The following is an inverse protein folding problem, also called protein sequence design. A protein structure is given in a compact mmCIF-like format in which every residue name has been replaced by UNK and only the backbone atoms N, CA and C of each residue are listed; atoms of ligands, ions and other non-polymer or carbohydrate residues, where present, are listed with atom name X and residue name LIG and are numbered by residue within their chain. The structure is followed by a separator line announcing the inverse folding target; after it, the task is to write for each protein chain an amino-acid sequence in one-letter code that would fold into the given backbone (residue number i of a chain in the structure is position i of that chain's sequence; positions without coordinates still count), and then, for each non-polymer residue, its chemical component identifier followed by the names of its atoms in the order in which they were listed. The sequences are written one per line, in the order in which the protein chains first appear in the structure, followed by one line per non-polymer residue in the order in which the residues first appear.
data_IF_607733399036
#
_entry.id   IF_607733399036
#
_cell.length_a   1.000
_cell.length_b   1.000
_cell.length_c   1.000
_cell.angle_alpha   90.00
_cell.angle_beta   90.00
_cell.angle_gamma   90.00
#
_symmetry.space_group_name_H-M   'P 1'
#
loop_
_entity.id
_entity.type
_entity.pdbx_description
1 polymer ?
#
# COMPACT_ATOMS: atom_id res chain seq x y z
N UNK A 1 1.38 -30.38 19.71
CA UNK A 1 2.01 -30.12 18.19
C UNK A 1 0.69 -29.52 17.13
N UNK A 2 0.40 -28.29 17.00
CA UNK A 2 -0.90 -28.24 15.87
C UNK A 2 0.29 -28.60 14.15
N UNK A 3 -0.68 -29.32 13.84
CA UNK A 3 -0.28 -30.07 12.79
C UNK A 3 -0.50 -29.01 11.43
N UNK A 4 0.05 -29.36 10.25
CA UNK A 4 0.72 -28.28 9.33
C UNK A 4 -0.94 -27.63 8.74
N UNK A 5 -1.39 -29.22 8.93
CA UNK A 5 -3.11 -28.63 8.51
C UNK A 5 -3.78 -27.52 8.96
N UNK A 6 -3.54 -27.95 10.47
CA UNK A 6 -4.53 -26.46 11.26
C UNK A 6 -3.86 -25.33 11.13
N UNK A 7 -2.64 -25.40 11.00
CA UNK A 7 -2.03 -23.73 10.30
C UNK A 7 -1.92 -23.20 9.22
N UNK A 8 -2.53 -24.39 8.27
CA UNK A 8 -3.03 -23.65 6.88
C UNK A 8 -4.33 -23.13 6.96
N UNK A 9 -5.07 -24.25 7.63
CA UNK A 9 -6.80 -23.61 7.79
C UNK A 9 -6.93 -22.61 8.33
N UNK A 10 -5.75 -22.28 9.66
CA UNK A 10 -5.89 -21.14 10.47
C UNK A 10 -5.59 -20.01 9.57
N UNK A 11 -4.66 -20.29 8.57
CA UNK A 11 -3.96 -18.82 7.84
C UNK A 11 -4.50 -18.61 6.87
N UNK A 12 -5.48 -19.66 6.36
CA UNK A 12 -6.86 -19.29 5.29
C UNK A 12 -8.18 -18.71 5.81
N UNK A 13 -8.30 -18.90 7.16
CA UNK A 13 -9.61 -18.23 7.74
C UNK A 13 -8.91 -16.75 7.80
N UNK A 14 -7.96 -16.19 8.62
CA UNK A 14 -7.31 -15.39 9.02
C UNK A 14 -7.15 -14.35 8.00
N UNK A 15 -6.67 -15.17 6.91
CA UNK A 15 -6.84 -14.35 5.64
C UNK A 15 -7.68 -13.98 4.51
N UNK A 16 -9.26 -14.85 4.99
CA UNK A 16 -10.54 -14.17 4.31
C UNK A 16 -10.71 -13.31 5.14
N UNK A 17 -11.30 -13.54 6.58
CA UNK A 17 -11.15 -12.25 7.51
C UNK A 17 -10.89 -11.44 7.44
N UNK A 18 -9.20 -11.01 7.37
CA UNK A 18 -8.87 -9.73 6.72
C UNK A 18 -9.32 -9.19 5.61
N UNK A 19 -9.29 -9.85 4.50
CA UNK A 19 -9.70 -9.36 3.06
C UNK A 19 -11.38 -8.99 3.21
N UNK A 20 -11.96 -9.77 4.02
CA UNK A 20 -13.34 -9.10 4.57
C UNK A 20 -13.44 -8.20 4.90
N UNK A 21 -13.01 -8.19 5.78
CA UNK A 21 -12.85 -6.71 6.78
C UNK A 21 -12.71 -5.65 5.78
N UNK A 22 -11.45 -5.73 5.16
CA UNK A 22 -10.86 -4.62 4.25
C UNK A 22 -11.87 -4.45 3.25
N UNK A 23 -12.37 -5.14 2.95
CA UNK A 23 -13.59 -4.81 1.38
C UNK A 23 -14.75 -4.27 2.80
N UNK A 24 -15.27 -4.82 3.62
CA UNK A 24 -16.37 -3.84 4.09
C UNK A 24 -16.36 -2.77 4.16
N UNK A 25 -14.86 -2.29 4.78
CA UNK A 25 -14.38 -0.99 5.76
C UNK A 25 -14.23 -0.09 4.30
N UNK A 26 -13.79 -0.65 3.71
CA UNK A 26 -13.19 0.27 1.96
C UNK A 26 -14.69 0.36 1.14
N UNK A 27 -15.49 -0.39 1.17
CA UNK A 27 -17.16 -0.17 0.70
C UNK A 27 -17.26 1.37 1.73
N UNK A 28 -17.77 0.87 2.71
CA UNK A 28 -18.35 2.07 3.77
C UNK A 28 -17.45 3.42 3.56
N UNK A 29 -16.30 3.07 3.54
CA UNK A 29 -15.17 4.37 2.98
C UNK A 29 -15.70 5.13 1.61
N UNK A 30 -15.60 3.72 0.67
CA UNK A 30 -15.89 4.13 -0.93
C UNK A 30 -17.50 5.37 -1.17
N UNK A 31 -17.93 4.41 -0.28
CA UNK A 31 -19.50 5.40 0.17
C UNK A 31 -19.54 7.12 0.58
N UNK A 32 -18.64 7.11 1.68
CA UNK A 32 -19.02 8.15 3.12
C UNK A 32 -17.52 9.24 1.76
N UNK A 33 -17.15 8.96 1.46
CA UNK A 33 -16.09 9.68 -0.05
C UNK A 33 -16.92 9.86 -0.92
N UNK A 34 -17.51 8.98 -1.70
CA UNK A 34 -18.40 9.53 -2.85
C UNK A 34 -19.46 10.65 -2.53
N UNK A 35 -19.73 10.40 -1.21
CA UNK A 35 -20.77 11.78 -0.87
C UNK A 35 -20.15 12.71 -0.77
N UNK A 36 -18.95 12.90 -0.17
CA UNK A 36 -18.23 14.00 0.35
C UNK A 36 -17.33 15.07 -0.75
N UNK A 37 -16.97 13.63 -2.20
CA UNK A 37 -15.86 14.39 -2.66
C UNK A 37 -16.50 14.98 -3.93
N UNK A 38 -15.96 15.86 -5.02
CA UNK A 38 -16.24 15.97 -6.36
C UNK A 38 -16.37 14.82 -7.21
N UNK A 39 -17.29 14.80 -8.17
CA UNK A 39 -16.71 13.49 -9.63
C UNK A 39 -15.66 14.31 -10.02
N UNK A 40 -15.10 15.39 -10.17
CA UNK A 40 -13.44 15.75 -10.39
C UNK A 40 -12.29 15.37 -9.48
N UNK A 41 -12.61 15.35 -8.68
CA UNK A 41 -11.50 14.56 -7.44
C UNK A 41 -11.49 13.39 -7.23
N UNK A 42 -12.25 12.64 -7.70
CA UNK A 42 -12.28 10.85 -8.43
C UNK A 42 -11.35 10.82 -9.58
N UNK A 43 -12.15 11.87 -10.29
CA UNK A 43 -11.09 11.87 -11.57
C UNK A 43 -9.35 12.26 -11.42
N UNK A 44 -8.91 13.12 -10.77
CA UNK A 44 -7.69 13.47 -10.34
C UNK A 44 -6.84 11.93 -9.59
N UNK A 45 -7.25 11.73 -8.72
CA UNK A 45 -7.40 10.43 -8.01
C UNK A 45 -7.10 9.21 -8.98
N UNK A 46 -7.72 8.94 -10.03
CA UNK A 46 -8.22 7.81 -11.03
C UNK A 46 -6.55 7.83 -11.95
N UNK A 47 -6.02 9.08 -12.43
CA UNK A 47 -5.12 9.36 -13.19
C UNK A 47 -3.67 9.60 -12.01
N UNK A 48 -3.93 9.67 -10.95
CA UNK A 48 -2.14 9.46 -10.09
C UNK A 48 -2.49 7.79 -10.19
N UNK A 49 -3.63 7.10 -9.74
CA UNK A 49 -3.34 5.29 -9.46
C UNK A 49 -2.77 4.87 -10.23
N UNK A 50 -2.67 4.89 -11.63
CA UNK A 50 -1.98 4.88 -12.72
C UNK A 50 -0.39 4.77 -12.39
N UNK A 51 -0.01 6.16 -12.61
CA UNK A 51 1.72 6.06 -11.77
C UNK A 51 2.06 5.31 -10.54
N UNK A 52 0.97 5.66 -9.92
CA UNK A 52 1.09 4.55 -8.37
C UNK A 52 1.17 2.89 -9.11
N UNK A 53 0.22 2.48 -9.17
CA UNK A 53 0.38 1.27 -9.87
C UNK A 53 1.51 0.70 -10.77
N UNK A 54 2.09 1.46 -11.73
CA UNK A 54 3.26 1.52 -12.15
C UNK A 54 4.23 1.33 -11.03
N UNK A 55 4.33 2.24 -10.50
CA UNK A 55 5.80 2.66 -9.30
C UNK A 55 5.66 1.58 -8.32
N UNK A 56 4.58 0.52 -8.03
CA UNK A 56 4.27 -0.26 -6.78
C UNK A 56 4.85 -1.82 -7.80
N UNK A 57 4.25 -1.89 -9.55
CA UNK A 57 5.02 -2.90 -9.82
C UNK A 57 6.08 -2.75 -10.30
N UNK A 58 6.91 -2.15 -10.46
CA UNK A 58 8.07 -2.08 -10.18
C UNK A 58 9.25 -2.18 -8.95
N UNK A 59 8.48 -1.91 -7.68
CA UNK A 59 8.88 -2.07 -6.83
C UNK A 59 8.97 -2.76 -6.13
N UNK A 60 7.72 -4.02 -6.65
CA UNK A 60 7.51 -5.35 -6.21
C UNK A 60 8.30 -6.25 -7.62
N UNK A 61 9.52 -5.87 -7.51
CA UNK A 61 10.46 -6.30 -8.62
C UNK A 61 10.75 -8.21 -7.86
N UNK A 62 10.05 -8.78 -7.51
CA UNK A 62 10.17 -10.27 -7.10
C UNK A 62 11.09 -10.50 -6.50
N UNK A 63 11.36 -9.74 -5.24
CA UNK A 63 12.56 -9.94 -4.14
C UNK A 63 11.53 -10.35 -2.95
N UNK A 64 10.74 -9.96 -2.45
CA UNK A 64 9.42 -10.13 -1.53
C UNK A 64 9.72 -11.80 -2.02
N UNK A 65 8.97 -12.39 -3.07
CA UNK A 65 8.77 -13.45 -3.91
C UNK A 65 9.57 -14.30 -3.18
N UNK A 66 10.84 -14.01 -3.95
CA UNK A 66 12.72 -14.62 -4.09
C UNK A 66 12.65 -15.08 -2.25
N UNK A 67 12.65 -13.69 -1.20
CA UNK A 67 12.47 -14.08 -0.08
C UNK A 67 11.93 -15.11 0.20
N UNK A 68 10.77 -15.14 0.31
CA UNK A 68 9.91 -16.20 0.93
C UNK A 68 9.85 -17.73 -0.15
N UNK A 69 10.69 -17.81 -1.05
CA UNK A 69 10.93 -18.67 -1.75
C UNK A 69 11.94 -19.52 -1.01
N UNK A 70 13.30 -18.70 -0.66
CA UNK A 70 14.66 -19.34 -0.06
C UNK A 70 13.95 -19.90 1.01
N UNK A 71 14.93 -21.23 0.93
CA UNK A 71 14.43 -22.39 2.04
C UNK A 71 14.98 -21.71 3.30
N UNK A 72 16.26 -21.16 3.75
CA UNK A 72 16.37 -20.40 4.96
C UNK A 72 17.13 -19.27 4.74
N UNK A 73 16.27 -17.82 4.73
CA UNK A 73 16.56 -16.88 4.64
C UNK A 73 17.40 -16.89 6.03
N UNK A 74 18.39 -15.92 6.04
CA UNK A 74 19.62 -15.12 7.01
C UNK A 74 18.66 -13.70 7.31
N UNK A 75 18.77 -13.27 8.63
CA UNK A 75 18.57 -12.18 8.87
C UNK A 75 18.91 -11.13 8.08
N UNK A 76 20.18 -11.32 7.63
CA UNK A 76 20.90 -10.57 6.48
C UNK A 76 19.93 -10.45 5.14
N UNK A 77 19.43 -11.32 5.08
CA UNK A 77 18.58 -11.31 3.53
C UNK A 77 17.44 -10.34 3.80
N UNK A 78 17.14 -10.65 4.70
CA UNK A 78 15.65 -9.59 5.49
C UNK A 78 16.19 -7.99 4.92
N UNK A 79 17.88 -7.76 5.63
CA UNK A 79 18.19 -6.80 5.73
C UNK A 79 18.52 -5.97 4.51
N UNK A 80 19.02 -7.06 3.47
CA UNK A 80 19.39 -6.38 2.16
C UNK A 80 18.09 -5.87 1.42
N UNK A 81 17.35 -6.98 1.35
CA UNK A 81 15.57 -6.54 0.94
C UNK A 81 15.17 -5.16 1.07
N UNK A 82 15.44 -5.21 2.21
CA UNK A 82 14.64 -4.30 3.59
C UNK A 82 15.26 -2.61 2.17
N UNK A 83 16.77 -2.43 2.72
CA UNK A 83 17.81 -1.80 2.02
C UNK A 83 17.44 -0.94 0.58
N UNK A 84 17.32 -2.41 -0.13
CA UNK A 84 16.95 -2.30 -1.71
C UNK A 84 15.72 -1.87 -1.60
N UNK A 85 14.71 -2.38 -1.18
CA UNK A 85 13.38 -1.71 -1.75
C UNK A 85 13.35 -0.39 -1.19
N UNK A 86 14.03 0.45 0.01
CA UNK A 86 14.32 1.76 0.59
C UNK A 86 14.80 2.59 -0.81
N UNK A 87 16.35 2.25 -1.48
CA UNK A 87 16.54 2.67 -2.27
C UNK A 87 16.13 2.51 -4.02
N UNK A 88 15.21 1.51 -4.05
CA UNK A 88 14.24 1.39 -5.31
C UNK A 88 13.45 2.68 -4.80
N UNK A 89 12.39 2.26 -4.10
CA UNK A 89 11.06 3.33 -3.61
C UNK A 89 11.62 4.94 -3.50
N UNK A 90 12.72 5.10 -3.02
CA UNK A 90 13.28 6.45 -3.34
C UNK A 90 13.69 7.31 -4.52
N UNK A 91 14.33 6.38 -5.22
CA UNK A 91 14.63 6.48 -6.94
C UNK A 91 13.28 7.00 -7.83
N UNK A 92 12.27 5.85 -6.90
CA UNK A 92 11.16 6.09 -8.16
C UNK A 92 10.40 7.12 -7.53
N UNK A 93 10.26 7.71 -5.90
CA UNK A 93 9.78 8.32 -5.87
C UNK A 93 10.04 9.84 -6.15
N UNK A 94 11.76 10.01 -6.45
CA UNK A 94 12.55 11.23 -6.98
C UNK A 94 12.32 11.23 -8.22
N UNK A 95 12.12 10.24 -8.92
CA UNK A 95 11.76 10.27 -10.40
C UNK A 95 10.35 10.92 -10.94
N UNK A 96 9.38 10.33 -9.95
CA UNK A 96 7.88 10.91 -9.96
C UNK A 96 7.90 12.21 -9.56
N UNK A 97 8.13 12.76 -8.69
CA UNK A 97 8.30 14.12 -8.24
C UNK A 97 8.84 14.76 -9.56
N UNK A 98 9.41 14.71 -9.89
CA UNK A 98 10.04 15.44 -10.70
C UNK A 98 9.48 15.44 -11.80
N UNK A 99 8.45 13.89 -12.29
CA UNK A 99 7.76 14.21 -13.23
C UNK A 99 6.75 14.62 -12.91
N UNK A 100 6.03 14.68 -11.34
CA UNK A 100 4.51 15.38 -11.43
C UNK A 100 4.21 16.40 -12.58
N UNK A 101 5.01 17.59 -12.20
CA UNK A 101 4.70 19.09 -13.15
C UNK A 101 4.48 18.03 -14.85
N UNK A 102 5.05 17.54 -15.63
CA UNK A 102 4.61 17.45 -16.74
C UNK A 102 3.27 16.42 -16.71
N UNK A 103 3.26 15.70 -15.73
CA UNK A 103 1.50 15.02 -15.49
C UNK A 103 0.54 16.01 -15.20
N UNK A 104 0.90 17.23 -14.66
CA UNK A 104 -0.15 17.94 -14.73
C UNK A 104 -0.56 19.18 -15.78
N UNK A 105 1.06 19.41 -16.49
CA UNK A 105 0.66 19.81 -18.05
C UNK A 105 -0.18 18.67 -18.73
N UNK A 106 0.01 17.82 -18.68
CA UNK A 106 -0.67 16.61 -19.70
C UNK A 106 -2.22 16.44 -19.72
N UNK A 107 -2.46 16.72 -18.38
CA UNK A 107 -3.79 16.46 -18.09
C UNK A 107 -4.45 18.32 -17.75
N UNK A 108 -4.01 19.42 -18.01
CA UNK A 108 -3.97 20.53 -17.71
C UNK A 108 -4.51 21.01 -16.64
N UNK A 109 -4.29 20.20 -15.40
CA UNK A 109 -4.60 20.57 -14.23
C UNK A 109 -3.17 20.48 -13.25
N UNK A 110 -2.92 22.45 -12.96
CA UNK A 110 -1.95 21.98 -12.11
C UNK A 110 -1.76 21.21 -10.75
N UNK A 111 -3.28 21.63 -10.30
CA UNK A 111 -3.76 20.99 -8.64
C UNK A 111 -3.14 19.26 -8.77
N UNK A 112 -3.10 18.50 -10.12
CA UNK A 112 -2.47 17.67 -9.47
C UNK A 112 -1.52 17.74 -9.01
N UNK A 113 -0.44 18.33 -9.74
CA UNK A 113 1.09 18.64 -9.11
C UNK A 113 1.41 18.35 -7.29
N UNK A 114 0.30 18.67 -6.36
CA UNK A 114 0.88 18.80 -5.30
C UNK A 114 0.48 17.53 -4.84
N UNK A 115 -0.97 16.85 -5.66
CA UNK A 115 -1.75 15.95 -4.81
C UNK A 115 -0.43 14.53 -5.48
N UNK A 116 -0.01 14.69 -6.50
CA UNK A 116 1.10 13.87 -7.08
C UNK A 116 1.77 13.63 -6.20
N UNK A 117 2.27 14.39 -5.64
CA UNK A 117 3.84 14.39 -4.61
C UNK A 117 3.57 13.84 -3.27
N UNK A 118 2.59 13.62 -2.64
CA UNK A 118 2.08 13.32 -1.87
C UNK A 118 1.76 11.60 -1.76
N UNK A 119 0.59 11.64 -2.97
CA UNK A 119 0.43 10.35 -2.90
C UNK A 119 1.31 9.59 -3.21
N UNK A 120 2.53 9.76 -4.17
CA UNK A 120 3.56 9.10 -3.97
C UNK A 120 4.69 9.01 -3.07
N UNK A 121 4.48 9.67 -2.33
CA UNK A 121 5.13 9.38 -0.77
C UNK A 121 4.98 7.93 -0.21
N UNK A 122 3.83 7.35 -0.51
CA UNK A 122 3.13 6.08 -0.07
C UNK A 122 4.16 5.20 -0.52
N UNK A 123 5.15 5.55 -1.50
CA UNK A 123 5.62 4.50 -2.40
C UNK A 123 6.95 3.88 -1.17
N UNK A 124 7.34 4.97 -0.76
CA UNK A 124 8.75 5.10 0.31
C UNK A 124 7.76 4.56 1.54
N UNK A 125 6.71 4.48 2.31
CA UNK A 125 6.12 4.36 3.36
C UNK A 125 5.89 3.01 3.40
N UNK A 126 5.13 2.38 1.91
CA UNK A 126 5.11 0.95 1.83
C UNK A 126 6.64 0.18 1.80
N UNK A 127 7.63 0.75 1.47
CA UNK A 127 9.21 0.01 0.78
C UNK A 127 9.46 -0.69 2.68
N UNK A 128 9.15 0.45 3.90
CA UNK A 128 9.29 0.17 5.20
C UNK A 128 9.11 -1.01 5.44
N UNK A 129 7.65 -1.37 4.73
CA UNK A 129 6.72 -2.77 5.21
C UNK A 129 7.37 -3.58 4.53
N UNK A 130 7.92 -3.97 3.68
CA UNK A 130 8.44 -5.15 2.72
C UNK A 130 8.85 -6.15 3.13
N UNK A 131 9.64 -6.01 3.92
CA UNK A 131 10.67 -6.95 4.23
C UNK A 131 9.85 -7.62 5.68
N UNK A 132 9.36 -6.91 6.69
CA UNK A 132 8.19 -7.08 7.64
C UNK A 132 7.11 -8.20 7.01
N UNK A 133 6.51 -8.07 5.87
CA UNK A 133 5.03 -8.57 5.57
C UNK A 133 5.62 -9.57 4.59
N UNK A 134 7.10 -9.88 4.58
CA UNK A 134 7.82 -11.06 4.04
C UNK A 134 8.01 -12.07 4.96
N UNK A 135 8.76 -11.48 6.06
CA UNK A 135 8.80 -12.13 7.47
C UNK A 135 7.51 -12.94 8.12
N UNK A 136 6.51 -12.05 7.91
CA UNK A 136 5.05 -12.77 8.51
C UNK A 136 4.70 -13.59 7.76
N UNK A 137 4.56 -13.67 6.23
CA UNK A 137 4.22 -14.21 5.33
C UNK A 137 4.66 -15.61 5.66
N UNK A 138 6.57 -15.42 5.55
CA UNK A 138 6.84 -16.70 5.53
C UNK A 138 6.67 -17.59 6.59
N UNK A 139 6.79 -16.96 8.18
CA UNK A 139 6.35 -17.73 9.35
C UNK A 139 4.89 -18.23 9.27
N UNK A 140 4.24 -17.79 8.54
CA UNK A 140 2.90 -18.71 8.53
C UNK A 140 2.17 -17.24 9.76
N UNK A 141 2.58 -16.19 10.07
CA UNK A 141 1.52 -15.21 11.12
C UNK A 141 0.73 -14.74 10.76
N UNK A 142 -0.29 -15.38 9.57
CA UNK A 142 -1.17 -14.70 9.89
C UNK A 142 -2.10 -13.85 10.57
N UNK A 143 -2.21 -14.37 11.36
CA UNK A 143 -3.15 -13.73 13.07
C UNK A 143 -2.10 -12.00 12.99
N UNK A 144 -0.98 -11.76 12.41
CA UNK A 144 -0.29 -10.91 13.23
C UNK A 144 -0.23 -10.26 11.60
N UNK A 145 -0.40 -10.61 10.48
CA UNK A 145 -0.46 -9.62 9.06
C UNK A 145 -2.49 -9.21 9.28
N UNK A 146 -2.94 -10.21 9.45
CA UNK A 146 -4.47 -9.73 9.22
C UNK A 146 -4.84 -8.43 10.28
N UNK A 147 -3.64 -8.43 11.33
CA UNK A 147 -4.34 -7.20 12.65
C UNK A 147 -3.62 -6.06 12.18
N UNK A 148 -2.52 -6.22 11.48
CA UNK A 148 -1.74 -4.67 11.42
C UNK A 148 -2.56 -4.83 9.94
N UNK A 149 -2.93 -5.50 8.98
CA UNK A 149 -3.80 -4.94 7.81
C UNK A 149 -5.07 -4.17 8.23
N UNK A 150 -5.81 -4.78 8.99
CA UNK A 150 -7.00 -4.40 9.75
C UNK A 150 -6.93 -2.47 10.40
N UNK A 151 -5.60 -2.84 11.39
CA UNK A 151 -5.36 -1.87 11.94
C UNK A 151 -5.10 -0.33 10.69
N UNK A 152 -4.35 -0.78 10.25
CA UNK A 152 -3.60 0.10 9.00
C UNK A 152 -4.87 0.23 7.93
N UNK A 153 -5.82 -0.14 7.38
CA UNK A 153 -7.10 0.11 6.90
C UNK A 153 -7.85 0.94 7.70
N UNK A 154 -8.58 0.73 9.23
CA UNK A 154 -9.04 1.40 9.68
C UNK A 154 -8.54 3.01 10.58
N UNK A 155 -7.13 2.69 10.52
CA UNK A 155 -6.17 4.47 11.15
C UNK A 155 -6.63 4.91 9.48
N UNK A 156 -6.25 4.48 8.30
CA UNK A 156 -6.26 5.46 7.20
C UNK A 156 -7.85 5.84 7.02
N UNK A 157 -8.31 5.14 6.78
CA UNK A 157 -9.79 5.50 6.99
C UNK A 157 -10.45 6.72 7.70
N UNK A 158 -10.13 6.47 8.93
CA UNK A 158 -10.58 7.22 9.82
C UNK A 158 -10.05 9.03 9.68
N UNK A 159 -8.38 8.68 9.11
CA UNK A 159 -7.61 9.82 8.97
C UNK A 159 -8.25 10.64 7.61
N UNK A 160 -8.88 9.94 6.65
CA UNK A 160 -8.97 9.74 5.53
C UNK A 160 -10.42 10.86 5.61
N UNK A 161 -11.76 10.49 6.24
CA UNK A 161 -13.33 10.60 6.56
C UNK A 161 -12.73 11.65 7.55
N UNK A 162 -11.80 11.57 8.01
CA UNK A 162 -11.60 13.29 8.98
C UNK A 162 -10.93 14.71 8.35
N UNK A 163 -10.05 13.99 7.53
CA UNK A 163 -9.71 15.18 6.36
C UNK A 163 -10.52 15.64 5.57
N UNK A 164 -11.47 14.88 5.20
CA UNK A 164 -12.31 15.17 4.35
C UNK A 164 -13.67 16.04 4.67
N UNK A 165 -14.39 15.71 6.26
CA UNK A 165 -14.67 16.44 6.69
C UNK A 165 -14.18 17.72 7.73
N UNK A 166 -12.74 18.01 7.31
CA UNK A 166 -11.81 19.30 7.80
C UNK A 166 -11.90 20.07 6.46
N UNK A 167 -12.24 19.79 5.56
CA UNK A 167 -12.51 20.68 3.57
C UNK A 167 -10.83 20.34 3.48
N UNK A 168 -10.34 19.49 3.47
CA UNK A 168 -8.70 19.45 3.12
C UNK A 168 -8.84 18.08 2.30
N UNK A 169 -9.65 18.28 1.39
CA UNK A 169 -10.24 17.62 0.08
C UNK A 169 -9.63 18.34 -0.94
N UNK A 170 -8.51 18.97 -1.19
CA UNK A 170 -7.65 19.85 -1.90
C UNK A 170 -6.64 18.97 -2.33
#
# INVERSE_FOLDING_TARGET
METLKEKTAKGLLWGGLNSGVQQVVGLAFGIVLGRLLAPSDYGMMAMISIFSLVATALQDSGFRTALTNLKDPRPEDYNSVFWFNIVVATTLYTLLFFAAPLIGDYYHTERVVPLCRYAFLSIIIASLGTAQSAYLFKHLKAKQQAAAGAIAVITSSLVGVGMAFAGAAY
#
